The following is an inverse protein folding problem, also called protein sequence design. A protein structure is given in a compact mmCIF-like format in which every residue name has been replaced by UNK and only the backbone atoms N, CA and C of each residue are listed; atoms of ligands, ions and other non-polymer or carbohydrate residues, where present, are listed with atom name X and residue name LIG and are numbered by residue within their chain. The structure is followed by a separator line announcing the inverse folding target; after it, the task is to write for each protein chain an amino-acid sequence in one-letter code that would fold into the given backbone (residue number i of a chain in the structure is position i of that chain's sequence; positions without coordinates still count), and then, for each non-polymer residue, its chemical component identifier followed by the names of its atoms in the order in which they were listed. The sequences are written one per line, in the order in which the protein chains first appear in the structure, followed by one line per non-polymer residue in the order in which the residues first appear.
data_IF_351322044005
#
_entry.id   IF_351322044005
#
_cell.length_a   1.000
_cell.length_b   1.000
_cell.length_c   1.000
_cell.angle_alpha   90.00
_cell.angle_beta   90.00
_cell.angle_gamma   90.00
#
_symmetry.space_group_name_H-M   'P 1'
#
loop_
_entity.id
_entity.type
_entity.pdbx_description
1 polymer ?
#
# COMPACT_ATOMS: atom_id res chain seq x y z
N UNK A 1 5.57 2.20 5.00
CA UNK A 1 3.99 2.23 5.27
C UNK A 1 3.36 1.70 6.60
N UNK A 2 2.61 2.56 7.27
CA UNK A 2 1.89 2.35 8.56
C UNK A 2 1.59 1.94 8.95
N UNK A 3 0.14 3.01 7.90
CA UNK A 3 -1.47 2.74 8.68
C UNK A 3 -2.29 3.12 6.45
N UNK A 4 -3.33 2.38 6.65
CA UNK A 4 -4.11 2.62 5.48
C UNK A 4 -5.89 2.48 6.04
N UNK A 5 -6.23 3.99 6.09
CA UNK A 5 -7.76 4.11 6.28
C UNK A 5 -8.38 4.81 5.69
N UNK A 6 -9.88 4.47 5.41
CA UNK A 6 -10.86 5.29 4.76
C UNK A 6 -10.99 6.50 5.44
N UNK A 7 -10.11 7.76 5.90
CA UNK A 7 -10.14 8.88 6.16
C UNK A 7 -9.74 10.09 5.05
N UNK A 8 -10.06 9.88 4.30
CA UNK A 8 -10.09 10.98 2.84
C UNK A 8 -10.86 10.70 2.16
N UNK A 9 -12.58 11.06 2.83
CA UNK A 9 -13.63 10.14 1.58
C UNK A 9 -14.38 11.67 0.59
N UNK A 10 -13.50 12.85 1.33
CA UNK A 10 -13.50 13.87 0.51
C UNK A 10 -13.19 13.59 -1.08
N UNK A 11 -11.70 12.58 -1.12
CA UNK A 11 -10.97 12.52 -2.11
C UNK A 11 -11.18 11.41 -2.95
N UNK A 12 -11.47 10.16 -2.03
CA UNK A 12 -11.73 8.69 -2.50
C UNK A 12 -13.14 8.40 -2.06
N UNK A 13 -13.40 7.26 -2.95
CA UNK A 13 -15.11 6.88 -2.81
C UNK A 13 -14.92 5.81 -1.79
N UNK A 14 -14.08 5.11 -1.38
CA UNK A 14 -13.88 4.07 -0.82
C UNK A 14 -12.37 3.47 -0.10
N UNK A 15 -12.25 2.79 0.08
CA UNK A 15 -10.59 2.02 1.03
C UNK A 15 -10.36 1.38 -0.42
N UNK A 16 -10.95 1.04 -1.07
CA UNK A 16 -10.49 -0.02 -2.32
C UNK A 16 -9.53 1.15 -3.28
N UNK A 17 -10.29 2.26 -3.53
CA UNK A 17 -10.10 3.63 -4.26
C UNK A 17 -8.45 4.18 -3.72
N UNK A 18 -8.70 4.05 -2.25
CA UNK A 18 -7.11 4.65 -1.88
C UNK A 18 -6.19 3.39 -1.52
N UNK A 19 -6.16 1.54 -1.63
CA UNK A 19 -5.47 1.29 -1.99
C UNK A 19 -4.91 1.24 -2.97
N UNK A 20 -5.88 1.65 -3.76
CA UNK A 20 -5.19 1.25 -5.63
C UNK A 20 -3.96 2.31 -5.77
N UNK A 21 -4.63 3.27 -4.92
CA UNK A 21 -3.40 4.88 -5.30
C UNK A 21 -2.45 4.28 -4.45
N UNK A 22 -2.00 3.36 -3.54
CA UNK A 22 -1.24 2.61 -2.34
C UNK A 22 -0.56 1.77 -3.75
N UNK A 23 -1.16 1.05 -4.66
CA UNK A 23 -0.32 -0.19 -5.59
C UNK A 23 0.48 0.64 -6.21
N UNK A 24 0.06 1.59 -7.05
CA UNK A 24 0.37 2.72 -8.01
C UNK A 24 1.68 3.34 -7.30
N UNK A 25 1.64 3.64 -6.47
CA UNK A 25 2.71 3.76 -5.79
C UNK A 25 3.93 2.69 -5.34
N UNK A 26 3.49 1.91 -5.24
CA UNK A 26 4.44 0.47 -4.67
C UNK A 26 5.13 0.10 -6.20
N UNK A 27 4.18 0.30 -6.93
CA UNK A 27 4.79 0.07 -8.42
C UNK A 27 5.60 1.41 -9.22
N UNK A 28 6.25 2.69 -8.45
CA UNK A 28 6.98 3.24 -8.54
C UNK A 28 8.25 3.29 -8.15
N UNK A 29 8.59 2.53 -6.82
CA UNK A 29 9.49 2.07 -6.30
C UNK A 29 10.78 0.95 -6.98
N UNK A 30 12.03 1.24 -7.23
CA UNK A 30 12.75 0.40 -7.76
C UNK A 30 12.91 -1.00 -6.79
N UNK A 31 13.43 -1.82 -7.91
CA UNK A 31 13.47 -3.07 -6.96
C UNK A 31 14.86 -3.31 -5.95
N UNK A 32 15.84 -2.14 -6.12
CA UNK A 32 16.79 -2.38 -5.16
C UNK A 32 16.53 -1.46 -4.08
N UNK A 33 14.93 -0.92 -3.60
CA UNK A 33 14.34 -0.45 -2.53
C UNK A 33 14.39 -1.59 -1.41
N UNK A 34 13.34 -1.05 -0.65
CA UNK A 34 12.81 -1.61 1.11
C UNK A 34 11.53 -0.79 1.06
N UNK A 35 10.73 -1.80 0.93
CA UNK A 35 9.36 -1.32 1.96
C UNK A 35 9.01 -2.01 3.23
N UNK A 36 9.25 -0.57 4.12
CA UNK A 36 9.16 -1.23 5.79
C UNK A 36 7.09 -1.25 5.39
N UNK A 37 6.54 -2.21 6.13
CA UNK A 37 5.12 -1.98 6.00
C UNK A 37 4.82 -3.10 7.64
N UNK A 38 4.03 -2.46 8.39
CA UNK A 38 3.05 -2.79 9.25
C UNK A 38 2.55 -3.80 8.94
N UNK A 39 2.94 -5.09 9.78
CA UNK A 39 2.28 -6.46 10.01
C UNK A 39 1.04 -6.60 10.11
N UNK A 40 0.49 -5.65 11.38
CA UNK A 40 -0.73 -5.98 11.58
C UNK A 40 -1.75 -5.37 10.78
N UNK A 41 -1.68 -4.58 9.67
CA UNK A 41 -2.57 -3.96 8.98
C UNK A 41 -3.21 -4.35 7.70
N UNK A 42 -4.55 -5.30 7.71
CA UNK A 42 -4.57 -6.25 6.20
C UNK A 42 -4.99 -5.36 5.36
N UNK A 43 -4.96 -4.06 5.20
CA UNK A 43 -5.21 -3.27 4.29
C UNK A 43 -3.74 -3.45 3.23
N UNK A 44 -3.07 -2.95 3.97
CA UNK A 44 -1.49 -2.96 3.39
C UNK A 44 -1.04 -4.61 2.93
N UNK A 45 -1.43 -5.31 3.47
CA UNK A 45 -1.40 -6.56 2.95
C UNK A 45 -1.63 -7.17 1.32
N UNK A 46 -3.31 -5.85 1.15
CA UNK A 46 -4.21 -6.26 -0.07
C UNK A 46 -3.12 -5.63 -0.97
N UNK A 47 -2.93 -4.66 -0.91
CA UNK A 47 -2.23 -3.45 -1.22
C UNK A 47 -1.06 -4.12 -2.24
N UNK A 48 -0.15 -5.27 -1.12
CA UNK A 48 1.14 -5.62 -1.15
C UNK A 48 0.65 -7.15 -2.09
N UNK A 49 -0.19 -7.70 -1.93
CA UNK A 49 -0.36 -8.89 -2.65
C UNK A 49 -1.45 -8.94 -3.99
N UNK A 50 -1.59 -7.41 -4.24
CA UNK A 50 -1.82 -6.67 -5.85
C UNK A 50 -0.47 -6.92 -6.82
N UNK A 51 0.83 -7.08 -6.21
CA UNK A 51 2.26 -7.38 -7.17
C UNK A 51 3.09 -5.90 -6.25
N UNK A 52 4.17 -6.19 -5.73
CA UNK A 52 5.29 -5.90 -5.38
C UNK A 52 6.73 -6.42 -6.01
N UNK A 53 7.82 -5.67 -6.49
CA UNK A 53 8.65 -6.23 -7.32
C UNK A 53 9.53 -5.59 -5.89
N UNK A 54 8.90 -4.98 -5.15
CA UNK A 54 10.36 -4.45 -4.29
C UNK A 54 10.57 -4.43 -3.13
N UNK A 55 11.34 -5.52 -2.15
CA UNK A 55 11.72 -6.05 -1.10
C UNK A 55 10.65 -5.28 0.25
N UNK A 56 10.15 -6.39 0.64
CA UNK A 56 9.25 -5.86 1.61
C UNK A 56 9.79 -6.32 2.98
N UNK A 57 9.90 -5.65 4.55
CA UNK A 57 9.95 -5.77 5.96
C UNK A 57 8.77 -5.89 6.53
N UNK A 58 8.38 -6.03 7.40
CA UNK A 58 7.07 -6.16 8.23
C UNK A 58 7.42 -6.45 9.38
#
# INVERSE_FOLDING_TARGET
LNNLEFDHADIFADLAAIETQFHHFVRTLPRSGLIVANAAEGSLERVLARGCWTPVER
#
